data_IF_033761939419
#
_entry.id   IF_033761939419
#
_cell.length_a   1.000
_cell.length_b   1.000
_cell.length_c   1.000
_cell.angle_alpha   90.00
_cell.angle_beta   90.00
_cell.angle_gamma   90.00
#
_symmetry.space_group_name_H-M   'P 1'
#
loop_
_entity.id
_entity.type
_entity.pdbx_description
1 polymer ?
#
# COMPACT_ATOMS: atom_id res chain seq x y z
N UNK A 1 21.89 -9.10 -3.75
CA UNK A 1 20.92 -8.28 -2.76
C UNK A 1 20.91 -7.08 -3.53
N UNK A 2 21.96 -6.01 -4.46
CA UNK A 2 22.70 -5.28 -4.83
C UNK A 2 21.24 -4.37 -5.28
N UNK A 3 19.89 -5.07 -5.98
CA UNK A 3 19.12 -4.26 -6.92
C UNK A 3 17.89 -4.26 -6.25
N UNK A 4 17.08 -4.17 -4.99
CA UNK A 4 15.97 -3.96 -4.15
C UNK A 4 15.99 -2.50 -3.85
N UNK A 5 15.26 -1.93 -4.51
CA UNK A 5 15.44 -0.27 -4.34
C UNK A 5 14.54 0.03 -2.74
N UNK A 6 13.51 -0.20 -2.87
CA UNK A 6 12.60 -0.44 -1.55
C UNK A 6 11.71 -1.74 -1.46
N UNK A 7 10.87 -1.68 0.03
CA UNK A 7 10.04 -2.50 0.54
C UNK A 7 8.52 -1.54 0.54
N UNK A 8 7.58 -2.30 -0.26
CA UNK A 8 6.40 -2.06 0.40
C UNK A 8 5.51 -2.46 0.86
N UNK A 9 4.66 -2.50 2.01
CA UNK A 9 4.18 -3.93 3.18
C UNK A 9 2.63 -3.44 2.80
N UNK A 10 1.79 -4.76 2.26
CA UNK A 10 0.45 -4.15 1.72
C UNK A 10 -0.20 -5.16 2.67
N UNK A 11 -1.51 -5.62 2.80
CA UNK A 11 -2.19 -6.18 3.83
C UNK A 11 -3.09 -5.78 4.78
N UNK A 12 -3.35 -6.68 5.66
CA UNK A 12 -4.08 -6.45 7.05
C UNK A 12 -2.83 -6.20 7.77
N UNK A 13 -1.82 -6.79 7.83
CA UNK A 13 -0.79 -6.98 8.49
C UNK A 13 0.21 -5.99 8.90
N UNK A 14 -0.10 -4.78 7.53
CA UNK A 14 0.92 -3.71 7.20
C UNK A 14 0.63 -2.62 8.35
N UNK A 15 -1.05 -2.57 8.78
CA UNK A 15 -1.17 -1.92 9.52
C UNK A 15 -0.36 -1.85 11.49
N UNK A 16 0.38 -2.81 11.49
CA UNK A 16 0.99 -3.49 13.01
C UNK A 16 2.01 -1.99 12.71
N UNK A 17 2.31 -1.04 13.39
CA UNK A 17 3.00 -0.13 13.62
C UNK A 17 4.39 -0.29 13.58
N UNK A 18 4.68 -1.30 14.38
CA UNK A 18 6.24 -1.89 14.68
C UNK A 18 6.31 -2.18 13.34
N UNK A 19 5.92 -3.10 11.91
CA UNK A 19 5.95 -3.60 11.15
C UNK A 19 7.18 -3.32 10.80
N UNK A 20 6.56 -2.28 9.79
CA UNK A 20 7.70 -1.61 8.36
C UNK A 20 8.64 -0.95 9.18
N UNK A 21 8.64 -0.20 10.85
CA UNK A 21 9.96 0.05 11.51
C UNK A 21 11.05 -1.24 11.58
N UNK A 22 10.47 -2.51 11.60
CA UNK A 22 11.33 -3.50 12.43
C UNK A 22 11.99 -4.00 11.06
N UNK A 23 11.32 -4.02 10.05
CA UNK A 23 11.66 -4.07 8.43
C UNK A 23 12.98 -3.85 8.07
N UNK A 24 12.54 -1.94 7.91
CA UNK A 24 13.29 -1.57 7.52
C UNK A 24 14.95 -1.11 8.28
N UNK A 25 15.06 -1.53 9.80
CA UNK A 25 15.84 -2.05 10.44
C UNK A 25 16.69 -3.37 10.47
N UNK A 26 15.75 -4.20 10.36
CA UNK A 26 16.43 -5.64 9.93
C UNK A 26 17.09 -5.66 8.75
N UNK A 27 16.64 -5.05 7.92
CA UNK A 27 17.66 -5.01 6.13
C UNK A 27 17.90 -4.14 5.85
N UNK A 28 17.78 -2.86 6.60
CA UNK A 28 18.59 -1.48 6.13
C UNK A 28 18.06 -1.04 4.87
N UNK A 29 16.77 -1.52 4.36
CA UNK A 29 16.16 -1.14 3.63
C UNK A 29 15.23 0.14 3.69
N UNK A 30 14.75 0.97 2.53
CA UNK A 30 13.89 1.99 2.57
C UNK A 30 12.34 0.99 2.76
N UNK A 31 11.58 1.00 3.58
CA UNK A 31 10.45 0.54 3.25
C UNK A 31 8.93 1.34 4.09
N UNK A 32 7.55 0.57 3.31
CA UNK A 32 6.72 1.85 3.42
C UNK A 32 5.27 1.24 2.89
N UNK A 33 4.47 1.53 4.04
CA UNK A 33 3.32 1.33 3.40
C UNK A 33 2.80 1.32 2.31
N UNK A 34 2.23 -0.01 1.28
CA UNK A 34 1.62 0.59 0.55
C UNK A 34 0.15 1.48 0.42
N UNK A 35 -0.06 2.63 -0.88
CA UNK A 35 -1.25 3.12 -0.95
C UNK A 35 -1.48 3.05 -2.30
N UNK A 36 -2.53 2.32 -2.44
CA UNK A 36 -2.61 2.10 -3.74
C UNK A 36 -3.94 3.37 -4.85
N UNK A 37 -4.36 4.34 -3.58
CA UNK A 37 -5.08 5.23 -4.24
C UNK A 37 -4.43 6.55 -4.21
N UNK A 38 -3.20 6.64 -4.32
CA UNK A 38 -2.13 7.75 -4.28
C UNK A 38 -1.98 8.33 -5.51
N UNK A 39 -2.76 7.99 -6.43
CA UNK A 39 -2.68 8.40 -7.86
C UNK A 39 -3.93 8.15 -8.47
N UNK A 40 -5.20 7.75 -7.64
CA UNK A 40 -6.69 8.01 -8.09
C UNK A 40 -6.94 9.00 -7.97
N UNK A 41 -8.02 9.91 -8.13
CA UNK A 41 -9.04 10.90 -8.33
C UNK A 41 -9.52 10.30 -6.88
N UNK A 42 -9.66 10.89 -5.57
CA UNK A 42 -10.71 10.47 -4.50
C UNK A 42 -11.81 11.40 -3.93
N UNK A 43 -11.82 12.26 -4.54
CA UNK A 43 -12.40 13.42 -4.26
C UNK A 43 -13.86 13.52 -4.38
N UNK A 44 -14.33 12.22 -5.32
CA UNK A 44 -15.88 12.01 -5.08
C UNK A 44 -16.46 11.00 -3.67
N UNK A 45 -15.41 10.53 -2.85
CA UNK A 45 -15.76 9.46 -1.84
C UNK A 45 -16.02 10.43 -0.90
N UNK A 46 -16.99 9.80 -0.22
CA UNK A 46 -18.00 9.70 1.32
C UNK A 46 -17.45 8.94 2.21
N UNK A 47 -15.15 9.12 2.20
CA UNK A 47 -14.66 8.65 3.24
C UNK A 47 -13.53 9.62 3.61
N UNK A 48 -13.57 10.02 4.81
CA UNK A 48 -12.31 10.68 5.27
C UNK A 48 -10.81 10.66 4.90
N UNK A 49 -10.08 11.31 4.84
CA UNK A 49 -8.63 10.73 4.66
C UNK A 49 -7.81 9.95 5.45
N UNK A 50 -8.66 9.84 6.70
CA UNK A 50 -7.45 9.16 8.16
C UNK A 50 -8.33 7.81 7.78
N UNK A 51 -9.64 7.60 7.35
CA UNK A 51 -10.14 6.42 7.16
C UNK A 51 -9.67 5.33 5.63
N UNK A 52 -9.65 6.76 4.65
CA UNK A 52 -9.06 5.71 3.37
C UNK A 52 -7.21 5.40 3.96
N UNK A 53 -6.96 6.01 3.92
CA UNK A 53 -5.15 6.00 4.84
C UNK A 53 -5.15 4.99 6.06
N UNK A 54 -6.14 4.14 7.14
CA UNK A 54 -6.42 3.61 7.73
C UNK A 54 -6.78 2.06 6.72
N UNK A 55 -7.56 1.75 5.70
CA UNK A 55 -7.32 1.32 4.54
C UNK A 55 -6.35 0.99 3.36
N UNK A 56 -5.87 1.88 3.08
CA UNK A 56 -5.04 1.78 2.22
C UNK A 56 -3.97 0.49 2.23
N UNK A 57 -3.24 0.12 2.78
CA UNK A 57 -2.35 -1.42 2.90
C UNK A 57 -3.29 -2.13 2.35
N UNK A 58 -4.88 -2.84 2.72
CA UNK A 58 -5.15 -3.72 2.50
C UNK A 58 -5.82 -3.36 1.25
N UNK A 59 -6.53 -2.45 0.77
CA UNK A 59 -6.96 -2.11 -0.18
C UNK A 59 -6.28 -2.50 -1.85
N UNK A 60 -4.74 -2.80 -1.87
CA UNK A 60 -3.86 -3.31 -2.91
C UNK A 60 -4.63 -4.53 -3.79
N UNK A 61 -5.73 -5.01 -3.78
CA UNK A 61 -6.31 -6.79 -4.44
C UNK A 61 -7.29 -6.05 -5.13
N UNK A 62 -7.91 -4.95 -4.30
CA UNK A 62 -9.50 -4.64 -4.09
C UNK A 62 -9.46 -3.45 -5.40
N UNK A 63 -8.31 -2.57 -5.42
CA UNK A 63 -8.27 -1.56 -6.52
C UNK A 63 -8.05 -1.90 -7.72
N UNK A 64 -6.50 -2.95 -7.41
CA UNK A 64 -6.14 -3.83 -8.71
C UNK A 64 -7.22 -4.11 -9.57
N UNK A 65 -8.41 -5.17 -8.83
CA UNK A 65 -9.75 -5.59 -9.40
C UNK A 65 -10.39 -4.46 -10.32
N UNK A 66 -10.84 -3.31 -9.88
CA UNK A 66 -11.40 -2.49 -10.26
C UNK A 66 -10.34 -1.70 -11.39
N UNK A 67 -9.85 -1.56 -11.65
CA UNK A 67 -8.56 -0.86 -12.37
C UNK A 67 -8.21 -1.80 -13.53
N UNK A 68 -8.43 -3.36 -13.18
CA UNK A 68 -8.41 -4.37 -14.63
C UNK A 68 -9.77 -4.17 -15.67
N UNK A 69 -8.79 -4.02 -17.04
CA UNK A 69 -9.27 -4.15 -17.98
C UNK A 69 -9.35 -5.26 -18.63
N UNK A 70 -10.63 -5.29 -19.79
CA UNK A 70 -10.36 -6.91 -20.59
C UNK A 70 -8.77 -6.63 -21.41
N UNK A 71 -8.55 -7.96 -21.10
CA UNK A 71 -7.12 -8.29 -22.07
C UNK A 71 -5.74 -7.89 -21.84
N UNK A 72 -5.83 -6.89 -20.01
CA UNK A 72 -4.74 -7.03 -19.39
C UNK A 72 -4.30 -8.71 -19.05
N UNK A 73 -2.85 -8.94 -19.58
CA UNK A 73 -2.39 -10.12 -19.10
C UNK A 73 -1.12 -9.97 -17.79
#
# INVERSE_FOLDING_TARGET
YDDIARIVISGGCAKIKTLAPRIAEHLSLETVLGDPFRSLDITGLKISPEELAEMAPSAGVVVGLALRREGDR
#
